data_IF_413824571705
#
_entry.id   IF_413824571705
#
_cell.length_a   1.000
_cell.length_b   1.000
_cell.length_c   1.000
_cell.angle_alpha   90.00
_cell.angle_beta   90.00
_cell.angle_gamma   90.00
#
_symmetry.space_group_name_H-M   'P 1'
#
loop_
_entity.id
_entity.type
_entity.pdbx_description
1 polymer ?
#
# COMPACT_ATOMS: atom_id res chain seq x y z
N UNK A 1 -8.97 14.63 -2.92
CA UNK A 1 -8.45 13.43 -3.21
C UNK A 1 -9.36 12.60 -4.09
N UNK A 2 -8.95 12.15 -5.23
CA UNK A 2 -9.87 10.69 -5.78
C UNK A 2 -9.52 9.82 -5.49
N UNK A 3 -10.76 8.77 -5.67
CA UNK A 3 -10.76 7.59 -4.99
C UNK A 3 -11.48 6.64 -5.73
N UNK A 4 -11.78 5.41 -5.56
CA UNK A 4 -11.99 4.46 -6.44
C UNK A 4 -12.61 3.21 -5.28
N UNK A 5 -13.55 2.37 -5.65
CA UNK A 5 -14.07 1.32 -4.48
C UNK A 5 -14.28 -0.12 -4.86
N UNK A 6 -13.77 -0.76 -4.78
CA UNK A 6 -13.17 -2.13 -5.14
C UNK A 6 -14.12 -3.14 -3.84
N UNK A 7 -15.45 -3.94 -3.77
CA UNK A 7 -15.71 -4.67 -2.93
C UNK A 7 -16.12 -3.24 -1.64
N UNK A 8 -15.23 -3.27 -0.35
CA UNK A 8 -15.80 -2.99 0.84
C UNK A 8 -13.89 -2.52 0.95
N UNK A 9 -13.31 -1.96 -0.15
CA UNK A 9 -11.91 -1.47 0.02
C UNK A 9 -12.26 -0.19 -1.02
N UNK A 10 -12.12 1.29 -0.43
CA UNK A 10 -11.81 2.30 -0.66
C UNK A 10 -10.31 2.81 -1.08
N UNK A 11 -9.57 3.02 -2.17
CA UNK A 11 -8.56 3.19 -2.42
C UNK A 11 -8.22 4.14 -2.99
N UNK A 12 -6.97 5.33 -2.94
CA UNK A 12 -6.75 6.25 -3.15
C UNK A 12 -6.08 5.78 -5.09
N UNK A 13 -6.62 7.19 -5.95
CA UNK A 13 -6.41 6.78 -7.42
C UNK A 13 -5.16 6.89 -7.41
N UNK A 14 -4.25 7.39 -6.50
CA UNK A 14 -2.99 7.34 -6.94
C UNK A 14 -2.04 7.01 -5.91
N UNK A 15 -0.85 6.60 -6.13
CA UNK A 15 -0.01 6.68 -5.28
C UNK A 15 0.46 8.12 -4.14
N UNK A 16 1.13 7.85 -3.16
CA UNK A 16 1.57 9.33 -2.77
C UNK A 16 2.76 9.43 -3.36
N UNK A 17 2.88 10.68 -3.39
CA UNK A 17 3.62 11.66 -4.29
C UNK A 17 5.33 10.98 -4.32
N UNK A 18 5.87 10.85 -3.29
CA UNK A 18 7.16 10.53 -3.04
C UNK A 18 7.54 9.11 -2.28
N UNK A 19 8.48 8.04 -2.75
CA UNK A 19 8.38 6.93 -1.92
C UNK A 19 8.82 7.41 -0.56
N UNK A 20 8.90 6.58 0.62
CA UNK A 20 9.30 7.01 1.90
C UNK A 20 9.46 5.77 2.68
N UNK A 21 9.66 5.77 3.94
CA UNK A 21 9.77 4.93 5.12
C UNK A 21 8.39 4.23 5.76
N UNK A 22 8.69 3.09 5.82
CA UNK A 22 7.47 2.63 6.55
C UNK A 22 6.76 3.74 7.66
N UNK A 23 8.18 4.01 8.33
CA UNK A 23 7.88 5.03 9.80
C UNK A 23 6.94 6.37 9.00
N UNK A 24 7.50 6.46 8.35
CA UNK A 24 6.73 8.02 7.28
C UNK A 24 5.39 7.53 6.94
N UNK A 25 5.28 6.53 5.81
CA UNK A 25 4.36 5.93 5.63
C UNK A 25 2.89 5.55 6.71
N UNK A 26 3.35 5.30 7.48
CA UNK A 26 2.10 5.25 8.71
C UNK A 26 1.86 6.72 9.27
N UNK A 27 2.98 7.78 9.80
CA UNK A 27 2.50 9.00 10.36
C UNK A 27 2.23 9.60 9.06
N UNK A 28 2.29 9.56 8.10
CA UNK A 28 1.46 10.19 6.91
C UNK A 28 -0.07 9.48 7.11
N UNK A 29 -0.03 8.63 6.69
CA UNK A 29 -1.70 8.30 7.15
C UNK A 29 -2.39 8.34 8.08
N UNK A 30 -1.77 8.33 9.61
CA UNK A 30 -2.83 8.50 10.50
C UNK A 30 -2.84 9.91 10.78
N UNK A 31 -1.96 11.24 10.28
CA UNK A 31 -2.31 12.58 10.04
C UNK A 31 -3.41 12.49 9.28
N UNK A 32 -3.48 11.87 8.05
CA UNK A 32 -4.87 12.43 7.00
C UNK A 32 -6.20 11.86 7.99
N UNK A 33 -6.30 10.93 9.16
CA UNK A 33 -6.98 10.23 9.64
C UNK A 33 -8.06 9.72 8.82
N UNK A 34 -9.41 10.09 9.32
CA UNK A 34 -10.85 9.08 8.80
C UNK A 34 -10.44 7.71 8.12
N UNK A 35 -9.35 7.03 9.09
CA UNK A 35 -9.19 5.54 8.57
C UNK A 35 -8.47 5.29 7.56
N UNK A 36 -7.44 6.38 6.96
CA UNK A 36 -6.64 5.56 5.97
C UNK A 36 -5.70 5.34 6.38
N UNK A 37 -4.69 3.96 5.64
CA UNK A 37 -3.91 3.38 6.36
C UNK A 37 -3.16 2.32 4.93
N UNK A 38 -1.74 1.90 5.03
CA UNK A 38 -1.62 1.10 3.67
C UNK A 38 -2.38 -0.11 4.52
N UNK A 39 -2.49 -0.69 3.07
CA UNK A 39 -3.11 -2.26 2.70
C UNK A 39 -2.19 -3.33 3.39
N UNK A 40 -3.30 -3.77 4.03
CA UNK A 40 -2.63 -5.10 4.85
C UNK A 40 -2.81 -6.10 3.58
N UNK A 41 -1.23 -7.66 4.08
CA UNK A 41 -0.93 -8.52 3.26
C UNK A 41 -2.27 -8.92 2.42
N UNK A 42 -3.34 -9.23 3.13
CA UNK A 42 -4.79 -10.31 2.58
C UNK A 42 -4.96 -9.12 1.19
N UNK A 43 -5.30 -7.44 1.94
CA UNK A 43 -5.59 -6.67 0.56
C UNK A 43 -5.20 -6.82 -0.66
N UNK A 44 -3.72 -7.14 -0.57
CA UNK A 44 -3.13 -6.82 -1.78
C UNK A 44 -2.93 -8.31 -2.54
N UNK A 45 -3.95 -9.01 -2.43
CA UNK A 45 -4.25 -9.79 -3.42
C UNK A 45 -5.31 -9.24 -4.31
N UNK A 46 -6.11 -8.20 -3.56
CA UNK A 46 -7.15 -7.75 -4.42
C UNK A 46 -6.21 -6.24 -5.49
N UNK A 47 -5.14 -5.82 -4.86
CA UNK A 47 -4.38 -5.22 -5.19
C UNK A 47 -3.25 -5.74 -6.77
N UNK A 48 -3.10 -6.69 -6.56
CA UNK A 48 -2.12 -7.40 -7.37
C UNK A 48 -2.94 -7.90 -8.90
N UNK A 49 -4.54 -7.98 -8.54
CA UNK A 49 -5.74 -8.48 -9.62
C UNK A 49 -5.47 -7.00 -10.26
N UNK A 50 -5.98 -5.92 -9.34
CA UNK A 50 -5.94 -4.50 -10.16
C UNK A 50 -4.78 -4.60 -11.13
N UNK A 51 -3.62 -4.33 -10.69
CA UNK A 51 -2.62 -4.22 -11.12
C UNK A 51 -2.20 -4.71 -12.90
N UNK A 52 -2.77 -6.09 -12.88
CA UNK A 52 -2.20 -7.19 -13.92
C UNK A 52 -3.66 -6.51 -14.90
N UNK A 53 -4.98 -5.74 -14.31
CA UNK A 53 -5.67 -5.56 -15.56
C UNK A 53 -5.86 -4.10 -15.83
N UNK A 54 -4.48 -3.44 -15.04
CA UNK A 54 -4.04 -2.43 -15.38
C UNK A 54 -5.28 -0.84 -14.80
N UNK A 55 -5.85 -1.54 -13.77
CA UNK A 55 -7.14 -0.89 -13.27
C UNK A 55 -5.83 -0.07 -11.96
N UNK A 56 -6.26 1.31 -11.59
CA UNK A 56 -6.07 1.80 -10.59
C UNK A 56 -4.37 2.34 -10.17
N UNK A 57 -3.72 2.02 -11.69
CA UNK A 57 -2.72 3.52 -11.85
C UNK A 57 -1.15 2.66 -10.83
N UNK A 58 -1.27 1.22 -10.60
CA UNK A 58 -0.35 1.07 -9.92
C UNK A 58 0.85 0.24 -10.80
N UNK A 59 2.39 1.02 -10.24
CA UNK A 59 3.42 0.68 -10.77
C UNK A 59 3.90 -1.03 -10.40
N UNK A 60 4.79 -1.07 -11.61
CA UNK A 60 5.41 -2.24 -11.21
C UNK A 60 6.77 -2.38 -10.89
N UNK A 61 6.67 -1.88 -9.23
CA UNK A 61 7.02 -1.23 -7.97
C UNK A 61 7.14 -2.41 -6.81
N UNK A 62 7.58 -2.09 -5.35
CA UNK A 62 7.08 -2.28 -4.23
C UNK A 62 6.40 -1.44 -3.80
N UNK A 63 6.00 -1.98 -2.68
CA UNK A 63 5.15 -1.30 -1.75
C UNK A 63 4.38 -1.42 -0.39
N UNK A 64 4.78 -0.59 0.32
CA UNK A 64 4.67 -1.10 2.11
C UNK A 64 3.06 -1.68 2.10
N UNK A 65 2.94 -2.91 3.17
CA UNK A 65 1.95 -3.40 3.68
C UNK A 65 1.53 -2.40 5.02
N UNK A 66 0.52 -2.59 5.90
CA UNK A 66 0.20 -2.28 7.00
C UNK A 66 0.94 -2.40 8.40
N UNK A 67 0.95 -3.68 7.93
CA UNK A 67 1.90 -4.89 8.85
C UNK A 67 3.72 -4.65 9.27
N UNK A 68 3.99 -4.86 10.55
CA UNK A 68 5.25 -4.48 10.99
C UNK A 68 5.55 -5.27 12.11
N UNK A 69 6.74 -5.80 12.35
CA UNK A 69 7.54 -6.35 13.27
C UNK A 69 8.65 -5.69 13.85
N UNK A 70 8.80 -5.07 14.64
CA UNK A 70 9.83 -4.33 15.32
C UNK A 70 10.55 -3.20 14.01
N UNK A 71 11.46 -3.24 13.57
CA UNK A 71 12.32 -2.60 12.53
C UNK A 71 12.49 -3.21 11.10
N UNK A 72 11.26 -4.24 11.17
CA UNK A 72 11.04 -4.73 9.72
C UNK A 72 9.50 -3.94 9.71
N UNK A 73 9.20 -4.26 8.46
CA UNK A 73 7.54 -3.89 7.43
C UNK A 73 7.82 -4.92 6.60
N UNK A 74 6.40 -5.33 6.40
CA UNK A 74 5.98 -6.62 5.44
C UNK A 74 5.71 -5.05 4.03
N UNK A 75 6.17 -5.76 2.46
CA UNK A 75 5.97 -4.63 1.20
C UNK A 75 5.90 -6.04 0.26
N UNK A 76 4.62 -5.84 -0.63
CA UNK A 76 4.42 -6.70 -1.63
C UNK A 76 5.20 -5.82 -2.98
N UNK A 77 5.93 -7.22 -4.00
CA UNK A 77 6.93 -6.49 -5.24
C UNK A 77 5.65 -6.56 -6.23
N UNK A 78 5.19 -6.04 -6.64
CA UNK A 78 3.96 -6.18 -7.75
C UNK A 78 4.58 -6.97 -8.92
N UNK A 79 5.99 -6.86 -9.37
CA UNK A 79 5.86 -7.60 -10.67
C UNK A 79 6.36 -9.07 -10.26
N UNK A 80 6.13 -9.77 -8.86
CA UNK A 80 6.32 -11.30 -8.81
C UNK A 80 5.23 -11.89 -7.88
N UNK A 81 4.18 -11.29 -7.63
CA UNK A 81 2.66 -11.60 -8.03
C UNK A 81 2.16 -11.42 -6.26
N UNK A 82 1.63 -12.22 -5.60
CA UNK A 82 1.73 -12.21 -4.29
C UNK A 82 2.07 -12.76 -3.51
N UNK A 83 3.02 -12.14 -2.65
CA UNK A 83 4.40 -12.67 -2.12
C UNK A 83 4.60 -11.43 -0.99
N UNK A 84 4.07 -12.07 -0.04
CA UNK A 84 4.79 -10.58 1.23
C UNK A 84 6.03 -11.07 1.26
N UNK A 85 6.78 -9.29 1.77
CA UNK A 85 8.41 -10.02 2.22
C UNK A 85 8.66 -9.14 3.51
N UNK A 86 9.40 -8.81 4.38
CA UNK A 86 9.90 -8.12 5.00
C UNK A 86 11.42 -7.23 4.50
N UNK A 87 11.09 -6.55 4.94
CA UNK A 87 12.00 -5.12 4.62
C UNK A 87 12.21 -4.41 5.76
N UNK A 88 13.61 -3.86 6.07
CA UNK A 88 13.85 -3.10 6.92
C UNK A 88 13.35 -1.70 6.79
N UNK A 89 12.61 -1.01 7.49
CA UNK A 89 11.76 0.41 7.75
C UNK A 89 12.30 1.66 7.19
N UNK A 90 13.89 1.19 7.26
CA UNK A 90 14.52 2.70 6.66
C UNK A 90 14.69 2.55 5.38
N UNK A 91 14.40 1.73 4.26
CA UNK A 91 13.86 1.42 2.79
C UNK A 91 12.78 2.54 2.45
N UNK A 92 13.14 3.14 1.62
CA UNK A 92 12.27 3.76 0.65
C UNK A 92 11.43 3.09 0.02
N UNK A 93 9.95 3.04 0.21
CA UNK A 93 8.98 1.91 -1.18
C UNK A 93 7.77 3.04 -1.20
N UNK A 94 7.63 2.46 -2.19
CA UNK A 94 6.07 3.64 -3.20
C UNK A 94 4.84 2.87 -2.15
N UNK A 95 3.56 3.79 -1.83
CA UNK A 95 2.73 4.26 -0.41
C UNK A 95 1.48 3.86 -1.65
N UNK A 96 0.25 3.56 -1.36
CA UNK A 96 -0.80 3.34 -1.44
C UNK A 96 -2.11 3.10 -0.98
N UNK A 97 -2.51 4.44 0.15
CA UNK A 97 -3.49 4.26 0.80
C UNK A 97 -4.95 3.82 0.73
N UNK A 98 -5.23 3.11 1.48
CA UNK A 98 -6.79 2.40 1.18
C UNK A 98 -7.50 2.60 2.66
N UNK A 99 -8.80 2.73 2.79
CA UNK A 99 -9.59 2.32 3.88
C UNK A 99 -10.87 1.69 3.65
N UNK A 100 -11.22 0.89 4.52
CA UNK A 100 -12.32 0.06 4.43
C UNK A 100 -13.83 0.89 4.64
N UNK A 101 -14.82 0.76 3.46
CA UNK A 101 -15.91 1.48 3.46
C UNK A 101 -16.97 0.74 4.36
#
# INVERSE_FOLDING_TARGET
METFIIERLELMQDDLPDTMSWDDAKAYADELGDGWRMPTNDEFATILKLFRLNVGGFKPERYWANSSSGLVGWFHNMNVGYSPHLLNKFNTLRVRLVRTT
#
